data_IF_314571242696
#
_entry.id   IF_314571242696
#
_cell.length_a   1.000
_cell.length_b   1.000
_cell.length_c   1.000
_cell.angle_alpha   90.00
_cell.angle_beta   90.00
_cell.angle_gamma   90.00
#
_symmetry.space_group_name_H-M   'P 1'
#
loop_
_entity.id
_entity.type
_entity.pdbx_description
1 polymer ?
#
# COMPACT_ATOMS: atom_id res chain seq x y z
N UNK A 1 17.20 17.45 -10.05
CA UNK A 1 16.59 16.52 -11.94
C UNK A 1 15.31 17.49 -12.16
N UNK A 2 15.77 17.82 -13.44
CA UNK A 2 14.40 18.19 -13.78
C UNK A 2 13.63 17.49 -14.44
N UNK A 3 12.30 17.34 -13.80
CA UNK A 3 11.21 16.75 -14.13
C UNK A 3 10.49 17.08 -15.32
N UNK A 4 11.52 17.55 -16.33
CA UNK A 4 10.10 17.94 -18.08
C UNK A 4 10.14 16.93 -18.59
N UNK A 5 9.35 15.87 -18.04
CA UNK A 5 8.86 14.63 -18.63
C UNK A 5 7.60 13.66 -18.06
N UNK A 6 6.34 13.64 -18.16
CA UNK A 6 5.56 13.41 -18.08
C UNK A 6 4.02 14.18 -17.59
N UNK A 7 3.13 13.86 -18.47
CA UNK A 7 1.68 14.71 -18.16
C UNK A 7 0.94 14.76 -17.36
N UNK A 8 1.49 15.97 -16.46
CA UNK A 8 0.64 16.42 -15.12
C UNK A 8 -0.56 16.59 -15.56
N UNK A 9 -1.60 16.42 -14.82
CA UNK A 9 -3.10 16.83 -15.06
C UNK A 9 -3.37 18.21 -15.07
N UNK A 10 -3.69 19.44 -15.78
CA UNK A 10 -3.59 20.73 -14.95
C UNK A 10 -4.25 21.15 -14.04
N UNK A 11 -5.11 20.22 -13.30
CA UNK A 11 -5.99 20.37 -12.20
C UNK A 11 -5.05 20.33 -10.72
N UNK A 12 -3.36 19.62 -10.65
CA UNK A 12 -2.55 19.24 -10.03
C UNK A 12 -1.67 20.00 -9.86
N UNK A 13 -1.13 20.75 -11.72
CA UNK A 13 -0.08 21.37 -11.66
C UNK A 13 0.02 22.80 -11.49
N UNK A 14 -1.04 23.25 -10.89
CA UNK A 14 -0.78 24.64 -9.73
C UNK A 14 -0.63 24.70 -8.46
N UNK A 15 -0.65 23.21 -8.10
CA UNK A 15 0.16 22.74 -6.46
C UNK A 15 1.22 22.28 -6.58
N UNK A 16 2.01 22.04 -7.41
CA UNK A 16 3.10 21.60 -7.60
C UNK A 16 4.60 22.26 -8.36
N UNK A 17 3.46 23.63 -8.56
CA UNK A 17 4.38 24.77 -10.10
C UNK A 17 5.72 25.53 -8.69
N UNK A 18 6.52 25.12 -9.09
CA UNK A 18 7.52 25.47 -8.33
C UNK A 18 8.48 24.92 -7.13
N UNK A 19 7.43 23.85 -6.77
CA UNK A 19 8.02 22.93 -6.14
C UNK A 19 9.29 21.90 -6.49
N UNK A 20 9.92 21.30 -5.31
CA UNK A 20 11.22 19.59 -5.95
C UNK A 20 10.61 18.54 -5.51
N UNK A 21 10.56 17.89 -5.86
CA UNK A 21 10.49 16.17 -5.23
C UNK A 21 11.35 16.07 -4.40
N UNK A 22 11.42 16.17 -3.11
CA UNK A 22 12.58 15.32 -2.54
C UNK A 22 12.79 13.99 -1.70
N UNK A 23 11.58 13.22 -2.08
CA UNK A 23 11.69 11.51 -2.18
C UNK A 23 10.50 11.18 -3.34
N UNK A 24 11.18 9.46 -3.59
CA UNK A 24 10.42 8.67 -4.21
C UNK A 24 10.65 7.36 -3.59
N UNK A 25 9.44 6.66 -3.40
CA UNK A 25 9.41 5.53 -2.86
C UNK A 25 8.29 4.67 -3.31
N UNK A 26 8.20 3.30 -3.54
CA UNK A 26 7.46 2.34 -4.42
C UNK A 26 6.98 1.02 -3.50
N UNK A 27 5.98 0.60 -3.01
CA UNK A 27 5.41 -0.96 -2.38
C UNK A 27 4.44 -1.77 -2.73
N UNK A 28 4.76 -2.83 -2.66
CA UNK A 28 3.55 -3.66 -3.58
C UNK A 28 2.61 -3.76 -2.07
N UNK A 29 1.42 -3.64 -2.94
CA UNK A 29 0.30 -3.68 -1.98
C UNK A 29 -0.59 -5.31 -2.42
N UNK A 30 -1.68 -5.49 -0.89
CA UNK A 30 -1.88 -6.52 -1.51
C UNK A 30 -3.48 -6.44 -2.08
N UNK A 31 -4.09 -6.95 -3.11
CA UNK A 31 -5.20 -6.87 -3.31
C UNK A 31 -6.29 -7.75 -3.48
N UNK A 32 -5.72 -9.32 -3.60
CA UNK A 32 -5.90 -10.75 -3.42
C UNK A 32 -7.50 -10.85 -1.98
N UNK A 33 -7.14 -10.10 -1.24
CA UNK A 33 -8.59 -10.24 -0.39
C UNK A 33 -9.04 -11.39 0.36
N UNK A 34 -10.21 -11.23 0.72
CA UNK A 34 -10.91 -12.63 1.28
C UNK A 34 -10.46 -13.71 0.64
N UNK A 35 -10.66 -14.14 -0.97
CA UNK A 35 -10.37 -15.08 -1.70
C UNK A 35 -8.83 -15.84 -1.96
N UNK A 36 -7.89 -14.65 -1.88
CA UNK A 36 -6.41 -15.34 -1.20
C UNK A 36 -5.75 -15.47 -0.28
N UNK A 37 -6.78 -15.72 0.62
CA UNK A 37 -6.23 -16.09 2.41
C UNK A 37 -5.82 -17.29 2.56
N UNK A 38 -4.38 -17.57 2.69
CA UNK A 38 -4.00 -18.33 2.73
C UNK A 38 -4.65 -19.37 4.37
N UNK A 39 -4.29 -20.11 5.13
CA UNK A 39 -3.98 -21.04 6.00
C UNK A 39 -3.12 -19.85 7.31
N UNK A 40 -3.31 -19.54 7.94
CA UNK A 40 -2.88 -18.56 8.62
C UNK A 40 -1.93 -19.30 10.46
N UNK A 41 -2.28 -20.89 10.44
CA UNK A 41 -1.42 -21.03 11.38
C UNK A 41 -1.25 -22.29 10.83
N UNK A 42 0.24 -22.65 11.48
CA UNK A 42 0.93 -24.12 11.38
C UNK A 42 1.55 -24.04 12.78
N UNK A 43 2.46 -25.47 12.85
CA UNK A 43 2.94 -25.86 13.76
C UNK A 43 4.24 -24.78 14.33
N UNK A 44 4.07 -24.26 15.29
CA UNK A 44 5.59 -23.42 16.03
C UNK A 44 5.01 -22.03 15.22
N UNK A 45 4.35 -21.58 14.17
CA UNK A 45 4.03 -20.10 14.01
C UNK A 45 2.78 -19.75 13.17
N UNK A 46 2.77 -18.66 13.29
CA UNK A 46 1.58 -17.68 12.30
C UNK A 46 2.11 -17.08 11.43
N UNK A 47 1.24 -16.75 10.28
CA UNK A 47 0.95 -15.48 9.41
C UNK A 47 0.10 -14.71 9.89
N UNK A 48 0.60 -13.45 9.69
CA UNK A 48 -0.08 -12.12 10.17
C UNK A 48 0.04 -10.75 8.98
N UNK A 49 -0.91 -10.01 9.72
CA UNK A 49 -0.75 -8.29 8.78
C UNK A 49 -0.93 -9.13 7.30
N UNK A 50 -0.23 -7.89 6.15
CA UNK A 50 -0.01 -8.25 4.94
C UNK A 50 -0.06 -9.51 4.28
N UNK A 51 1.03 -10.52 4.99
CA UNK A 51 1.72 -11.71 4.64
C UNK A 51 0.51 -13.05 4.65
N UNK A 52 -0.47 -12.44 5.53
CA UNK A 52 -1.89 -13.25 5.70
C UNK A 52 -3.03 -12.70 5.13
N UNK A 53 -2.62 -11.36 3.96
CA UNK A 53 -3.92 -10.90 3.32
C UNK A 53 -5.07 -10.36 3.60
N UNK A 54 -4.57 -9.76 4.98
CA UNK A 54 -5.59 -9.40 5.74
C UNK A 54 -5.78 -7.54 5.38
N UNK A 55 -5.88 -7.13 4.25
CA UNK A 55 -5.94 -5.88 3.70
C UNK A 55 -7.03 -5.37 3.18
N UNK A 56 -8.10 -4.76 3.70
CA UNK A 56 -8.88 -4.05 3.08
C UNK A 56 -8.88 -2.97 1.66
N UNK A 57 -8.50 -3.94 0.38
CA UNK A 57 -8.25 -3.03 -0.97
C UNK A 57 -9.05 -1.77 -1.29
N UNK A 58 -10.30 -2.03 -1.20
CA UNK A 58 -11.44 -0.76 -1.57
C UNK A 58 -11.50 0.11 -0.79
N UNK A 59 -10.84 0.03 0.49
CA UNK A 59 -10.87 1.45 1.14
C UNK A 59 -9.07 2.00 1.48
N UNK A 60 -8.35 1.23 1.01
CA UNK A 60 -6.73 1.30 1.06
C UNK A 60 -6.14 1.15 2.45
N UNK A 61 -7.05 0.12 3.24
CA UNK A 61 -6.68 0.21 4.34
C UNK A 61 -6.37 -1.07 4.74
N UNK A 62 -4.93 -0.88 5.40
CA UNK A 62 -4.18 -2.49 5.78
C UNK A 62 -3.78 -2.51 6.84
N UNK A 63 -3.34 -1.42 7.49
CA UNK A 63 -3.00 -1.19 8.67
C UNK A 63 -3.06 -1.49 10.58
N UNK A 64 -4.56 -1.32 10.67
CA UNK A 64 -6.00 -1.61 11.03
C UNK A 64 -6.06 -2.66 11.48
N UNK A 65 -6.02 -3.76 10.20
CA UNK A 65 -6.48 -5.09 10.05
C UNK A 65 -5.04 -5.81 10.21
N UNK A 66 -4.01 -5.61 10.22
CA UNK A 66 -2.59 -6.10 10.38
C UNK A 66 -2.46 -6.02 11.96
N UNK A 67 -2.97 -4.81 12.77
CA UNK A 67 -2.37 -4.71 14.14
C UNK A 67 -3.68 -5.67 14.66
N UNK A 68 -4.23 -5.43 14.02
CA UNK A 68 -5.64 -6.67 14.94
C UNK A 68 -5.26 -7.95 14.55
N UNK A 69 -4.64 -8.53 13.08
CA UNK A 69 -3.83 -9.87 12.92
C UNK A 69 -2.56 -10.36 13.72
N UNK A 70 -2.27 -9.68 15.28
CA UNK A 70 -1.05 -9.90 15.99
C UNK A 70 -1.65 -9.45 17.40
N UNK A 71 -3.16 -9.01 17.67
CA UNK A 71 -3.66 -8.76 18.92
C UNK A 71 -4.22 -9.95 19.16
#
# INVERSE_FOLDING_TARGET
>A
MNSNNGNISPSINKYLKGGSRVSYGARALIKGGYQSRPKMSFPGGLLIGDNAGTMNFPRIKGTHTAMKSGI
#
